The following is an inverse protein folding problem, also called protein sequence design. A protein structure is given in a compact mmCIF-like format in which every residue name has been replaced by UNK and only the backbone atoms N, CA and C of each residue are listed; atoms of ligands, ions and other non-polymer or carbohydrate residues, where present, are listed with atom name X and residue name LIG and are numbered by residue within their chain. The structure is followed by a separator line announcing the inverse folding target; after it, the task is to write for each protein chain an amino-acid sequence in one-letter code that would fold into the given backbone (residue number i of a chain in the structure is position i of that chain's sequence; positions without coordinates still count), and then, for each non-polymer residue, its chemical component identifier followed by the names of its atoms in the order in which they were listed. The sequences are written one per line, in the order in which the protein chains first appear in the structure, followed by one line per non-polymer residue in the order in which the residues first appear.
data_IF_352609475690
#
_entry.id   IF_352609475690
#
_cell.length_a   1.000
_cell.length_b   1.000
_cell.length_c   1.000
_cell.angle_alpha   90.00
_cell.angle_beta   90.00
_cell.angle_gamma   90.00
#
_symmetry.space_group_name_H-M   'P 1'
#
loop_
_entity.id
_entity.type
_entity.pdbx_description
1 polymer ?
#
# COMPACT_ATOMS: atom_id res chain seq x y z
N UNK A 1 1.15 -6.90 12.76
CA UNK A 1 0.42 -5.55 12.29
C UNK A 1 -1.34 -5.98 12.17
N UNK A 2 -1.96 -4.62 12.49
CA UNK A 2 -3.58 -4.61 12.38
C UNK A 2 -3.75 -5.40 11.09
N UNK A 3 -3.73 -5.27 10.02
CA UNK A 3 -4.09 -5.11 8.52
C UNK A 3 -3.32 -6.66 7.97
N UNK A 4 -2.76 -7.32 8.94
CA UNK A 4 -2.32 -8.63 8.55
C UNK A 4 -0.96 -8.73 8.02
N UNK A 5 -0.34 -7.43 7.39
CA UNK A 5 0.59 -7.36 6.84
C UNK A 5 1.83 -6.04 7.01
N UNK A 6 3.00 -5.87 6.38
CA UNK A 6 3.72 -4.13 6.63
C UNK A 6 3.13 -3.43 6.43
N UNK A 7 1.98 -3.86 5.32
CA UNK A 7 1.58 -2.69 4.24
C UNK A 7 0.91 -1.69 4.81
N UNK A 8 0.94 -1.32 6.20
CA UNK A 8 -0.28 -0.42 7.40
C UNK A 8 0.90 0.22 7.43
N UNK A 9 2.03 0.22 7.79
CA UNK A 9 3.08 1.18 7.89
C UNK A 9 3.05 2.27 7.62
N UNK A 10 3.17 2.00 5.83
CA UNK A 10 3.22 3.02 4.26
C UNK A 10 2.17 3.80 4.32
N UNK A 11 0.90 2.60 4.26
CA UNK A 11 -0.60 3.42 3.81
C UNK A 11 -0.81 4.47 5.09
N UNK A 12 -0.16 4.41 6.46
CA UNK A 12 -0.87 5.55 7.47
C UNK A 12 0.03 6.78 7.55
N UNK A 13 0.90 6.41 7.00
CA UNK A 13 2.30 7.65 6.44
C UNK A 13 1.80 8.00 5.21
N UNK A 14 1.39 7.55 4.39
CA UNK A 14 1.14 8.45 3.17
C UNK A 14 -0.44 8.95 3.47
N UNK A 15 -0.98 8.40 3.71
CA UNK A 15 -2.43 8.77 3.52
C UNK A 15 -2.49 9.88 4.91
N UNK A 16 -1.59 9.74 6.01
CA UNK A 16 -1.43 11.43 7.16
C UNK A 16 -1.02 12.58 5.78
N UNK A 17 -0.03 12.13 5.33
CA UNK A 17 0.68 13.18 4.43
C UNK A 17 -0.99 13.65 3.12
N UNK A 18 -1.62 12.45 2.41
CA UNK A 18 -2.62 13.13 2.10
C UNK A 18 -3.28 13.98 2.07
N UNK A 19 -3.83 13.89 3.84
CA UNK A 19 -4.88 14.34 4.57
C UNK A 19 -3.99 15.82 4.91
N UNK A 20 -3.09 16.20 5.29
CA UNK A 20 -2.07 17.42 5.39
C UNK A 20 -2.19 17.81 4.23
N UNK A 21 -1.75 17.17 2.76
CA UNK A 21 -2.46 18.19 1.74
C UNK A 21 -3.66 18.44 1.19
N UNK A 22 -4.81 17.75 2.31
CA UNK A 22 -6.15 18.70 1.96
C UNK A 22 -6.56 17.25 0.92
N UNK A 23 -6.15 16.59 0.53
CA UNK A 23 -6.77 15.46 -0.19
C UNK A 23 -7.79 14.71 0.30
N UNK A 24 -8.55 14.60 -0.49
CA UNK A 24 -10.08 14.16 0.33
C UNK A 24 -10.66 12.83 -1.06
N UNK A 25 -9.78 12.15 -1.96
CA UNK A 25 -10.04 11.20 -2.75
C UNK A 25 -8.64 10.57 -2.43
N UNK A 26 -8.57 9.59 -2.11
CA UNK A 26 -7.62 7.99 -1.96
C UNK A 26 -8.09 7.05 -3.26
N UNK A 27 -6.38 6.93 -4.07
CA UNK A 27 -6.86 5.79 -4.75
C UNK A 27 -5.10 4.98 -4.88
N UNK A 28 -5.18 3.36 -4.79
CA UNK A 28 -4.13 2.72 -4.75
C UNK A 28 -4.64 1.84 -5.88
N UNK A 29 -3.15 0.39 -5.81
CA UNK A 29 -3.38 -0.32 -6.28
C UNK A 29 -3.72 -1.85 -6.21
N UNK A 30 -3.49 -2.90 -6.10
CA UNK A 30 -3.35 -3.98 -5.19
C UNK A 30 -2.84 -5.20 -6.36
N UNK A 31 -2.15 -6.22 -5.95
CA UNK A 31 -2.53 -7.26 -6.22
C UNK A 31 -2.52 -8.82 -5.87
N UNK A 32 -2.27 -9.14 -4.76
CA UNK A 32 -2.28 -9.83 -3.55
C UNK A 32 -3.69 -9.05 -2.48
N UNK A 33 -4.06 -8.40 -2.90
CA UNK A 33 -4.67 -7.46 -1.31
C UNK A 33 -4.69 -6.88 -0.89
N UNK A 34 -3.53 -7.13 -0.35
CA UNK A 34 -2.83 -6.69 1.23
C UNK A 34 -2.81 -5.27 1.25
N UNK A 35 -2.27 -4.94 0.21
CA UNK A 35 -2.13 -3.02 0.32
C UNK A 35 -3.46 -2.13 -0.17
N UNK A 36 -4.05 -3.10 -0.87
CA UNK A 36 -5.78 -2.52 -1.05
C UNK A 36 -6.57 -2.29 0.52
N UNK A 37 -6.36 -3.53 1.49
CA UNK A 37 -7.06 -3.68 2.34
C UNK A 37 -6.70 -2.87 3.32
N UNK A 38 -5.05 -2.53 3.46
CA UNK A 38 -4.24 -1.78 4.57
C UNK A 38 -4.72 -0.08 4.00
N UNK A 39 -4.98 0.22 3.05
CA UNK A 39 -5.16 1.42 2.06
C UNK A 39 -7.00 1.69 2.27
N UNK A 40 -7.71 0.70 2.21
CA UNK A 40 -9.21 0.71 2.79
C UNK A 40 -9.70 1.36 4.17
N UNK A 41 -8.40 0.61 4.99
CA UNK A 41 -8.21 0.50 6.60
C UNK A 41 -8.18 1.96 6.78
N UNK A 42 -7.21 2.62 6.22
CA UNK A 42 -6.51 3.70 6.80
C UNK A 42 -7.71 5.16 6.20
N UNK A 43 -8.09 4.96 5.06
CA UNK A 43 -9.20 5.47 4.53
C UNK A 43 -10.49 5.55 5.47
N UNK A 44 -10.73 4.83 5.65
CA UNK A 44 -12.31 4.69 6.30
C UNK A 44 -12.01 5.03 7.73
N UNK A 45 -10.80 5.06 8.04
CA UNK A 45 -10.60 5.17 9.54
C UNK A 45 -10.68 7.21 9.62
N UNK A 46 -10.16 7.63 8.83
CA UNK A 46 -9.87 9.27 8.01
C UNK A 46 -11.22 9.60 7.38
N UNK A 47 -12.29 8.93 6.83
CA UNK A 47 -13.63 9.51 6.41
C UNK A 47 -12.93 10.06 4.92
N UNK A 48 -12.14 9.19 4.50
CA UNK A 48 -11.68 9.68 2.84
C UNK A 48 -12.24 8.78 1.68
N UNK A 49 -12.45 8.94 1.10
CA UNK A 49 -12.88 8.28 -0.48
C UNK A 49 -11.87 7.24 -1.01
N UNK A 50 -11.86 6.02 -1.05
CA UNK A 50 -11.51 4.93 -1.44
C UNK A 50 -11.46 4.41 -2.97
N UNK A 51 -10.53 4.17 -3.54
CA UNK A 51 -10.66 3.17 -4.80
C UNK A 51 -9.36 2.72 -5.23
N UNK A 52 -9.45 1.48 -5.01
CA UNK A 52 -8.50 0.49 -5.12
C UNK A 52 -8.67 -0.15 -6.67
N UNK A 53 -7.45 0.04 -7.72
CA UNK A 53 -7.09 -0.80 -8.80
C UNK A 53 -6.88 -2.32 -8.23
N UNK A 54 -7.21 -3.34 -9.23
CA UNK A 54 -6.94 -4.24 -8.88
C UNK A 54 -7.19 -5.37 -10.63
N UNK A 55 -6.39 -5.71 -10.92
CA UNK A 55 -6.16 -6.83 -11.66
C UNK A 55 -7.42 -8.10 -11.80
N UNK A 56 -8.36 -7.92 -13.21
CA UNK A 56 -9.19 -8.99 -12.69
C UNK A 56 -8.85 -10.18 -12.77
N UNK A 57 -7.80 -10.93 -12.94
CA UNK A 57 -8.20 -12.11 -12.44
C UNK A 57 -7.65 -11.97 -11.18
N UNK A 58 -7.02 -10.73 -10.06
CA UNK A 58 -6.44 -11.14 -9.36
C UNK A 58 -7.86 -10.87 -8.37
N UNK A 59 -8.40 -9.85 -8.68
CA UNK A 59 -10.38 -9.81 -8.03
C UNK A 59 -10.35 -11.55 -7.98
N UNK A 60 -10.58 -12.15 -8.94
CA UNK A 60 -10.94 -13.97 -9.21
C UNK A 60 -10.34 -14.58 -7.71
N UNK A 61 -9.09 -14.44 -8.54
CA UNK A 61 -8.05 -15.43 -6.99
C UNK A 61 -7.88 -14.59 -5.69
N UNK A 62 -8.42 -13.36 -5.01
CA UNK A 62 -7.90 -13.21 -3.76
C UNK A 62 -9.28 -12.45 -3.64
N UNK A 63 -10.57 -13.04 -3.54
CA UNK A 63 -12.25 -12.81 -3.39
C UNK A 63 -12.01 -12.39 -1.77
N UNK A 64 -11.82 -12.68 -1.09
CA UNK A 64 -11.61 -12.51 0.51
C UNK A 64 -11.29 -10.87 1.11
N UNK A 65 -9.87 -10.74 0.20
CA UNK A 65 -9.55 -9.45 0.24
C UNK A 65 -10.17 -8.58 -0.54
N UNK A 66 -11.11 -8.55 -1.80
CA UNK A 66 -12.08 -8.19 -2.77
C UNK A 66 -12.93 -7.59 -1.57
N UNK A 67 -13.43 -8.51 -0.79
CA UNK A 67 -14.44 -8.34 0.19
C UNK A 67 -14.37 -7.50 0.97
N UNK A 68 -13.37 -7.91 2.06
CA UNK A 68 -12.69 -6.60 2.96
C UNK A 68 -13.00 -5.01 2.48
N UNK A 69 -12.09 -5.05 1.71
CA UNK A 69 -12.18 -3.83 0.99
C UNK A 69 -13.33 -3.14 0.67
N UNK A 70 -13.97 -3.69 -0.09
CA UNK A 70 -15.72 -3.38 0.15
C UNK A 70 -16.56 -3.20 1.24
N UNK A 71 -16.23 -4.04 2.59
CA UNK A 71 -16.70 -3.57 3.84
C UNK A 71 -16.61 -2.71 4.29
N UNK A 72 -15.13 -2.20 4.08
CA UNK A 72 -14.41 -0.82 4.16
C UNK A 72 -14.59 0.07 3.80
N UNK A 73 -15.95 0.03 2.59
CA UNK A 73 -16.19 1.39 2.17
C UNK A 73 -15.40 1.53 1.17
N UNK A 74 -14.21 0.77 0.30
CA UNK A 74 -13.43 0.90 -0.76
C UNK A 74 -14.57 0.72 -1.77
N UNK A 75 -13.81 1.32 -3.03
CA UNK A 75 -14.70 1.23 -4.42
C UNK A 75 -13.37 0.10 -4.97
N UNK A 76 -13.83 -1.11 -5.45
CA UNK A 76 -12.64 -1.91 -5.77
C UNK A 76 -12.94 -1.80 -7.47
N UNK A 77 -12.07 -1.36 -8.57
CA UNK A 77 -11.98 -1.27 -9.88
C UNK A 77 -11.38 -2.29 -10.59
N UNK A 78 -11.36 -3.70 -11.12
CA UNK A 78 -11.16 -4.17 -11.96
C UNK A 78 -11.09 -4.05 -13.12
N UNK A 79 -9.68 -4.17 -13.45
CA UNK A 79 -8.90 -3.80 -14.33
C UNK A 79 -8.61 -5.49 -15.72
N UNK A 80 -8.92 -4.95 -16.64
CA UNK A 80 -9.52 -5.56 -17.43
C UNK A 80 -8.46 -6.18 -18.91
N UNK A 81 -7.79 -4.82 -18.93
CA UNK A 81 -6.48 -4.73 -20.06
C UNK A 81 -5.11 -5.43 -19.22
N UNK A 82 -4.71 -5.36 -21.01
CA UNK A 82 -3.23 -6.07 -20.19
C UNK A 82 -3.37 -7.56 -20.18
N UNK A 83 -2.31 -7.73 -18.94
CA UNK A 83 -2.18 -8.87 -18.57
C UNK A 83 -3.27 -8.99 -17.48
N UNK A 84 -4.05 -8.40 -17.07
CA UNK A 84 -4.81 -8.12 -16.23
C UNK A 84 -4.25 -8.46 -14.45
N UNK A 85 -3.37 -8.17 -14.42
CA UNK A 85 -2.32 -8.70 -13.00
C UNK A 85 -2.10 -6.53 -12.32
N UNK A 86 -1.40 -6.76 -11.01
CA UNK A 86 -1.17 -6.01 -10.37
C UNK A 86 0.10 -4.45 -11.14
N UNK A 87 0.71 -4.98 -12.79
CA UNK A 87 1.15 -4.21 -13.48
C UNK A 87 0.26 -3.44 -13.70
N UNK A 88 -1.13 -3.72 -14.44
CA UNK A 88 -2.10 -3.08 -15.18
C UNK A 88 -2.83 -2.45 -14.50
N UNK A 89 -2.99 -2.92 -12.88
CA UNK A 89 -3.56 -2.26 -12.01
C UNK A 89 -3.13 -0.88 -12.00
N UNK A 90 -1.73 -0.60 -11.55
CA UNK A 90 -0.90 0.57 -11.46
C UNK A 90 -1.22 1.25 -12.57
N UNK A 91 -0.77 1.08 -13.88
CA UNK A 91 -1.12 1.83 -14.83
C UNK A 91 -2.37 2.61 -15.01
N UNK A 92 -3.62 2.19 -14.71
CA UNK A 92 -4.84 2.75 -14.58
C UNK A 92 -5.24 3.45 -13.40
N UNK A 93 -4.70 2.80 -12.44
CA UNK A 93 -4.18 3.72 -11.05
C UNK A 93 -3.51 5.55 -11.26
N UNK A 94 -2.25 5.13 -11.93
CA UNK A 94 -1.74 6.73 -12.47
C UNK A 94 -2.15 7.44 -13.18
N UNK A 95 -3.56 6.84 -14.44
CA UNK A 95 -4.06 7.54 -15.08
C UNK A 95 -5.27 8.19 -14.77
N UNK A 96 -5.88 7.92 -13.66
CA UNK A 96 -6.89 8.47 -13.04
C UNK A 96 -6.03 9.34 -12.22
N UNK A 97 -5.02 9.13 -11.38
CA UNK A 97 -4.47 10.12 -10.77
C UNK A 97 -3.80 11.01 -11.50
N UNK A 98 -3.90 11.51 -13.03
CA UNK A 98 -2.99 12.45 -13.68
C UNK A 98 -4.51 13.19 -13.80
N UNK A 99 -5.60 12.70 -14.33
CA UNK A 99 -6.92 12.91 -14.27
C UNK A 99 -8.06 13.78 -13.09
N UNK A 100 -7.36 13.23 -11.97
CA UNK A 100 -8.28 13.89 -10.82
C UNK A 100 -6.90 14.34 -9.98
N UNK A 101 -5.86 14.97 -9.95
CA UNK A 101 -4.53 15.24 -9.27
C UNK A 101 -5.12 16.59 -8.33
N UNK A 102 -5.90 17.11 -8.40
CA UNK A 102 -6.40 18.29 -7.47
C UNK A 102 -6.84 17.81 -6.15
N UNK A 103 -7.74 17.01 -5.90
CA UNK A 103 -8.18 16.36 -5.42
C UNK A 103 -7.65 14.88 -4.55
N UNK A 104 -7.01 14.37 -5.57
CA UNK A 104 -6.80 12.58 -5.49
C UNK A 104 -5.53 12.55 -4.83
N UNK A 105 -4.73 11.85 -3.64
CA UNK A 105 -3.61 11.11 -3.35
C UNK A 105 -3.51 9.66 -4.10
N UNK A 106 -2.40 9.58 -4.52
CA UNK A 106 -2.23 7.89 -4.89
C UNK A 106 -1.39 7.42 -4.21
N UNK A 107 -1.87 6.07 -3.32
CA UNK A 107 -0.99 5.45 -2.34
C UNK A 107 0.12 4.16 -2.82
N UNK A 108 0.93 4.82 -3.63
CA UNK A 108 1.86 3.64 -3.99
C UNK A 108 2.27 2.79 -2.89
N UNK A 109 2.04 1.19 -2.94
CA UNK A 109 1.99 0.33 -2.61
C UNK A 109 3.61 -0.25 -2.16
N UNK A 110 4.65 -0.16 -2.55
CA UNK A 110 6.23 -0.73 -2.62
C UNK A 110 7.03 0.28 -2.61
N UNK A 111 8.30 0.14 -2.68
CA UNK A 111 9.67 0.94 -3.29
C UNK A 111 9.68 1.26 -4.44
N UNK A 112 8.90 1.60 -5.62
CA UNK A 112 8.48 1.88 -7.29
C UNK A 112 7.86 3.38 -6.68
N UNK A 113 7.58 3.17 -8.52
CA UNK A 113 7.57 4.55 -9.25
C UNK A 113 8.42 6.08 -8.59
N UNK A 114 7.66 6.93 -9.94
CA UNK A 114 8.49 8.00 -9.49
C UNK A 114 9.26 8.28 -8.24
N UNK A 115 10.12 9.47 -8.16
CA UNK A 115 10.24 9.96 -6.86
C UNK A 115 9.10 11.20 -6.43
N UNK A 116 8.61 11.21 -5.51
CA UNK A 116 9.23 10.61 -4.08
C UNK A 116 8.80 9.62 -3.61
N UNK A 117 8.24 8.46 -4.71
CA UNK A 117 7.57 7.53 -3.40
C UNK A 117 8.78 6.52 -3.20
N UNK A 118 9.45 6.25 -3.58
CA UNK A 118 10.67 5.36 -3.27
C UNK A 118 11.21 5.42 -1.98
N UNK A 119 11.69 6.50 -1.63
CA UNK A 119 12.05 7.16 -0.66
C UNK A 119 11.36 7.13 0.51
N UNK A 120 9.85 7.88 0.21
CA UNK A 120 8.99 8.03 0.96
C UNK A 120 8.25 6.76 1.56
N UNK A 121 8.30 5.50 0.87
CA UNK A 121 7.50 3.99 1.47
C UNK A 121 9.03 3.54 2.36
N UNK A 122 10.18 3.63 1.91
CA UNK A 122 11.19 3.06 2.88
C UNK A 122 11.26 3.81 4.11
N UNK A 123 11.31 5.37 4.44
CA UNK A 123 10.90 6.03 5.52
C UNK A 123 9.86 5.19 6.10
N UNK A 124 8.74 4.95 5.78
CA UNK A 124 8.18 4.87 6.56
C UNK A 124 8.02 3.44 6.92
N UNK A 125 8.73 2.42 6.39
CA UNK A 125 8.99 0.88 6.86
C UNK A 125 9.88 0.85 7.34
N UNK A 126 10.95 1.81 7.31
CA UNK A 126 12.14 2.14 8.28
C UNK A 126 12.09 1.53 9.88
N UNK A 127 10.75 1.70 10.04
CA UNK A 127 10.19 1.11 11.78
C UNK A 127 10.80 -0.42 11.83
N UNK A 128 10.19 -1.39 10.81
CA UNK A 128 11.08 -2.18 10.81
C UNK A 128 11.86 -2.32 11.73
N UNK A 129 12.84 -2.17 10.64
CA UNK A 129 15.30 -2.48 10.89
C UNK A 129 14.85 -1.37 12.07
N UNK A 130 14.48 -0.47 12.39
CA UNK A 130 14.88 0.31 14.03
C UNK A 130 14.50 -0.64 15.13
N UNK A 131 12.97 -1.03 15.25
CA UNK A 131 12.58 -2.21 16.08
C UNK A 131 13.25 -3.25 16.24
N UNK A 132 13.84 -4.27 14.78
CA UNK A 132 14.37 -5.41 14.77
C UNK A 132 15.45 -5.34 15.32
N UNK A 133 16.49 -4.00 15.29
CA UNK A 133 18.03 -3.90 15.80
C UNK A 133 18.09 -3.82 16.95
N UNK A 134 16.89 -3.15 17.87
CA UNK A 134 16.72 -2.57 19.18
C UNK A 134 16.25 -4.09 19.98
N UNK A 135 15.53 -5.04 19.65
CA UNK A 135 14.86 -5.67 19.94
C UNK A 135 16.23 -6.92 19.92
N UNK A 136 16.97 -7.32 19.27
CA UNK A 136 18.35 -8.03 18.78
C UNK A 136 19.04 -7.48 20.00
N UNK A 137 19.83 -6.12 19.93
CA UNK A 137 20.20 -6.00 21.41
C UNK A 137 20.13 -6.59 22.38
N UNK A 138 18.73 -5.84 23.24
CA UNK A 138 18.01 -6.39 23.96
C UNK A 138 18.45 -8.12 24.44
N UNK A 139 17.93 -8.77 23.26
CA UNK A 139 17.64 -9.79 23.43
C UNK A 139 19.02 -10.79 23.46
N UNK A 140 19.46 -10.32 22.80
CA UNK A 140 20.53 -11.15 21.87
C UNK A 140 22.12 -10.14 22.74
N UNK A 141 22.03 -8.92 22.92
CA UNK A 141 23.18 -8.33 23.74
C UNK A 141 24.28 -7.57 21.94
N UNK A 142 23.97 -8.13 21.11
CA UNK A 142 24.76 -8.08 19.65
C UNK A 142 23.67 -7.82 18.64
N UNK A 143 24.42 -7.98 17.60
CA UNK A 143 23.90 -7.34 15.86
C UNK A 143 23.61 -8.96 15.06
N UNK A 144 22.42 -8.75 14.77
CA UNK A 144 22.30 -10.49 13.62
C UNK A 144 23.34 -10.66 12.81
N UNK A 145 23.61 -12.20 12.42
CA UNK A 145 25.06 -11.83 11.74
C UNK A 145 24.13 -11.92 10.05
N UNK A 146 22.92 -12.13 10.20
CA UNK A 146 22.24 -11.63 8.69
C UNK A 146 20.60 -11.41 9.09
N UNK A 147 20.14 -10.66 7.65
CA UNK A 147 18.88 -10.16 7.65
C UNK A 147 18.09 -10.91 6.17
N UNK A 148 17.35 -11.29 6.50
CA UNK A 148 16.58 -11.94 5.36
C UNK A 148 14.64 -11.34 5.17
N UNK A 149 14.41 -10.83 3.92
CA UNK A 149 13.08 -10.42 3.36
C UNK A 149 12.97 -11.10 1.78
N UNK A 150 11.58 -10.76 1.76
CA UNK A 150 10.96 -11.45 0.46
C UNK A 150 11.14 -9.94 -0.29
N UNK A 151 11.65 -10.25 -1.35
CA UNK A 151 11.81 -9.49 -2.38
C UNK A 151 10.85 -8.94 -3.72
N UNK A 152 9.77 -9.03 -3.25
CA UNK A 152 9.08 -8.31 -4.73
C UNK A 152 8.71 -6.81 -5.01
N UNK A 153 8.33 -5.93 -4.94
CA UNK A 153 8.54 -4.39 -5.13
C UNK A 153 9.29 -3.64 -4.29
N UNK A 154 10.03 -4.60 -2.81
CA UNK A 154 11.53 -3.99 -2.16
C UNK A 154 10.68 -3.51 -0.85
N UNK A 155 9.60 -3.28 -0.41
CA UNK A 155 9.24 -2.22 0.78
C UNK A 155 9.00 -2.93 1.85
N UNK A 156 9.20 -4.53 2.46
CA UNK A 156 9.59 -4.88 3.43
C UNK A 156 10.54 -5.51 3.79
N UNK A 157 11.89 -5.07 2.69
CA UNK A 157 13.00 -5.51 2.35
C UNK A 157 13.90 -4.59 2.76
#
# INVERSE_FOLDING_TARGET
NHTGAHKINNCVGQILLAQRMGKRRIIAETGAGQHGVATATVAARLGLDCVVYMGAEDVKRQAPNVYRMKLLGAEVRPVESGSRTLKDAMNEAMRDWVTHVDDTFYVIGSVAGPHPYPMMVRDFQCIIGRETREQMLALEGRLPDALVACVGGGSNA
#
